data_IF_493383350048
#
_entry.id   IF_493383350048
#
_cell.length_a   1.000
_cell.length_b   1.000
_cell.length_c   1.000
_cell.angle_alpha   90.00
_cell.angle_beta   90.00
_cell.angle_gamma   90.00
#
_symmetry.space_group_name_H-M   'P 1'
#
loop_
_entity.id
_entity.type
_entity.pdbx_description
1 polymer ?
#
# COMPACT_ATOMS: atom_id res chain seq x y z
N UNK A 1 -9.28 13.17 -23.46
CA UNK A 1 -8.29 14.00 -22.29
C UNK A 1 -8.30 13.51 -20.98
N UNK A 2 -7.51 12.53 -20.68
CA UNK A 2 -7.41 11.86 -19.46
C UNK A 2 -6.00 12.69 -18.53
N UNK A 3 -6.53 13.99 -17.41
CA UNK A 3 -6.25 13.95 -16.76
C UNK A 3 -5.43 13.07 -15.60
N UNK A 4 -3.88 12.70 -15.64
CA UNK A 4 -3.28 11.73 -14.82
C UNK A 4 -3.42 12.65 -13.06
N UNK A 5 -5.17 12.13 -12.58
CA UNK A 5 -4.82 12.43 -11.30
C UNK A 5 -3.87 11.80 -10.89
N UNK A 6 -2.60 12.44 -9.71
CA UNK A 6 -1.64 12.10 -9.04
C UNK A 6 -2.13 10.26 -8.79
N UNK A 7 -0.78 9.26 -9.05
CA UNK A 7 -1.21 8.51 -8.38
C UNK A 7 -1.05 8.00 -6.97
N UNK A 8 -0.41 9.16 -6.12
CA UNK A 8 -0.79 9.25 -4.76
C UNK A 8 -1.14 10.46 -4.26
N UNK A 9 -1.31 10.33 -2.81
CA UNK A 9 -1.65 12.01 -2.53
C UNK A 9 -0.65 11.89 -1.05
N UNK A 10 -0.16 12.99 -0.91
CA UNK A 10 0.73 13.32 0.60
C UNK A 10 -0.31 14.07 1.53
N UNK A 11 -0.34 13.83 2.71
CA UNK A 11 -0.82 14.03 3.81
C UNK A 11 -0.17 13.96 4.91
N UNK A 12 -0.49 15.47 5.96
CA UNK A 12 0.29 15.00 6.89
C UNK A 12 -0.31 13.78 7.89
N UNK A 13 0.60 13.38 8.96
CA UNK A 13 0.17 12.67 9.48
C UNK A 13 2.15 11.77 10.32
N UNK A 14 1.35 10.89 11.18
CA UNK A 14 2.54 10.48 12.16
C UNK A 14 2.16 9.31 12.18
N UNK A 15 0.91 8.83 12.10
CA UNK A 15 -0.13 6.94 12.11
C UNK A 15 -1.00 7.02 10.82
N UNK A 16 -0.82 5.55 10.91
CA UNK A 16 -1.64 5.57 10.08
C UNK A 16 -3.46 5.50 10.08
N UNK A 17 -4.15 5.95 9.62
CA UNK A 17 -5.79 6.99 10.34
C UNK A 17 -6.27 5.71 10.61
N UNK A 18 -7.52 6.11 11.55
CA UNK A 18 -8.39 5.06 11.89
C UNK A 18 -9.60 4.30 10.58
N UNK A 19 -9.43 5.21 9.64
CA UNK A 19 -10.83 5.34 9.10
C UNK A 19 -9.74 3.24 7.72
N UNK A 20 -8.36 3.35 7.89
CA UNK A 20 -8.33 2.25 7.05
C UNK A 20 -8.43 1.23 8.13
N UNK A 21 -9.55 0.25 8.35
CA UNK A 21 -10.28 -0.81 8.79
C UNK A 21 -9.04 -1.87 9.04
N UNK A 22 -7.93 -2.04 8.27
CA UNK A 22 -6.74 -3.06 8.32
C UNK A 22 -5.47 -2.34 8.39
N UNK A 23 -4.54 -2.05 9.53
CA UNK A 23 -3.82 -1.59 9.81
C UNK A 23 -2.47 -2.94 10.24
N UNK A 24 -0.73 -2.26 9.82
CA UNK A 24 -0.11 -2.63 10.37
C UNK A 24 0.83 -1.38 11.07
N UNK A 25 1.21 -1.75 12.32
CA UNK A 25 1.85 -0.56 13.41
C UNK A 25 3.44 -1.11 13.28
N UNK A 26 3.78 -1.79 12.20
CA UNK A 26 4.82 -2.07 12.17
C UNK A 26 5.58 -2.87 10.77
N UNK A 27 6.41 -1.72 9.92
CA UNK A 27 6.48 -2.65 8.87
C UNK A 27 5.55 -2.41 7.52
N UNK A 28 5.65 -2.82 6.61
CA UNK A 28 4.90 -2.72 5.13
C UNK A 28 4.12 -4.11 4.92
N UNK A 29 4.27 -4.82 5.56
CA UNK A 29 3.04 -6.26 5.53
C UNK A 29 1.61 -6.11 6.31
N UNK A 30 0.39 -6.44 5.57
CA UNK A 30 -0.77 -6.78 6.70
C UNK A 30 -1.25 -7.79 5.51
N UNK A 31 -2.36 -8.37 6.62
CA UNK A 31 -3.39 -9.36 6.05
C UNK A 31 -4.76 -9.20 5.90
N UNK A 32 -5.20 -8.95 5.04
CA UNK A 32 -6.88 -8.77 5.17
C UNK A 32 -8.04 -9.69 4.79
N UNK A 33 -8.91 -9.85 5.44
CA UNK A 33 -10.09 -11.07 5.31
C UNK A 33 -11.01 -10.36 4.53
N UNK A 34 -11.76 -10.95 3.54
CA UNK A 34 -12.86 -10.93 2.71
C UNK A 34 -14.01 -10.71 3.17
N UNK A 35 -15.21 -10.51 3.51
CA UNK A 35 -16.15 -10.59 3.85
C UNK A 35 -17.46 -11.19 3.07
N UNK A 36 -17.40 -10.52 1.46
CA UNK A 36 -18.04 -10.65 0.80
C UNK A 36 -18.18 -12.07 0.15
N UNK A 37 -19.52 -12.04 0.18
CA UNK A 37 -20.08 -13.66 -0.97
C UNK A 37 -21.06 -13.23 -1.94
N UNK A 38 -20.92 -13.41 -3.37
CA UNK A 38 -19.92 -13.79 -3.88
C UNK A 38 -18.71 -12.77 -4.06
N UNK A 39 -17.34 -13.11 -3.90
CA UNK A 39 -15.91 -12.12 -4.10
C UNK A 39 -16.35 -11.59 -5.60
N UNK A 40 -15.80 -10.41 -5.64
CA UNK A 40 -15.96 -9.03 -6.52
C UNK A 40 -14.74 -9.94 -7.36
N UNK A 41 -15.08 -9.61 -8.72
CA UNK A 41 -13.69 -9.99 -9.88
C UNK A 41 -12.67 -8.96 -9.82
N UNK A 42 -12.83 -7.94 -9.53
CA UNK A 42 -11.96 -7.04 -9.12
C UNK A 42 -11.80 -5.87 -7.92
N UNK A 43 -11.02 -5.62 -6.89
CA UNK A 43 -10.99 -5.17 -5.66
C UNK A 43 -10.46 -3.62 -5.73
N UNK A 44 -11.13 -2.61 -5.63
CA UNK A 44 -10.46 -1.30 -5.31
C UNK A 44 -10.02 -1.11 -3.80
N UNK A 45 -9.25 -0.59 -3.49
CA UNK A 45 -8.20 -0.53 -2.67
C UNK A 45 -7.68 0.50 -2.53
N UNK A 46 -7.55 1.30 -0.80
CA UNK A 46 -6.64 2.51 -0.92
C UNK A 46 -5.83 2.08 0.18
N UNK A 47 -4.65 2.11 -0.41
CA UNK A 47 -3.42 1.90 0.37
C UNK A 47 -3.17 3.40 1.41
N UNK A 48 -2.48 3.07 2.58
CA UNK A 48 -1.87 4.12 3.44
C UNK A 48 -0.22 3.88 3.62
N UNK A 49 0.74 3.90 3.66
CA UNK A 49 2.17 3.98 3.94
C UNK A 49 2.43 5.03 4.75
N UNK A 50 3.33 4.90 5.84
CA UNK A 50 3.86 6.12 6.22
C UNK A 50 5.66 5.78 5.97
N UNK A 51 6.17 6.65 5.65
CA UNK A 51 7.54 6.50 5.79
C UNK A 51 8.40 6.70 7.04
N UNK A 52 9.58 5.95 7.48
CA UNK A 52 10.68 6.23 8.51
C UNK A 52 12.11 6.21 7.95
N UNK A 53 12.74 7.54 8.47
CA UNK A 53 13.87 7.39 8.04
C UNK A 53 14.88 6.66 9.23
N UNK A 54 15.72 5.87 9.03
CA UNK A 54 17.16 5.29 9.74
C UNK A 54 18.16 5.53 9.99
N UNK A 55 18.51 6.78 9.20
CA UNK A 55 19.73 7.52 8.99
C UNK A 55 19.61 8.42 9.60
N UNK A 56 19.15 9.09 10.26
CA UNK A 56 19.52 10.76 10.58
C UNK A 56 20.40 11.89 10.57
N UNK A 57 21.91 10.81 10.38
CA UNK A 57 22.87 11.21 10.09
C UNK A 57 23.27 11.81 8.64
N UNK A 58 22.50 11.37 7.63
CA UNK A 58 22.72 11.48 6.49
C UNK A 58 21.59 11.93 5.86
N UNK A 59 22.42 13.19 5.26
CA UNK A 59 21.86 14.28 3.93
C UNK A 59 21.21 13.57 3.09
N UNK A 60 20.23 12.73 3.07
CA UNK A 60 19.59 11.84 2.02
C UNK A 60 19.63 12.75 0.81
N UNK A 61 20.03 12.86 -0.54
CA UNK A 61 19.74 13.52 -0.97
C UNK A 61 19.31 13.37 -2.35
N UNK A 62 17.98 12.39 -1.63
CA UNK A 62 17.01 11.34 -2.95
C UNK A 62 15.75 12.01 -2.42
N UNK A 63 15.18 12.76 -3.38
CA UNK A 63 13.71 14.27 -3.08
C UNK A 63 12.88 12.40 -3.44
N UNK A 64 12.92 11.27 -4.01
CA UNK A 64 11.90 10.33 -4.51
C UNK A 64 12.27 8.61 -4.60
N UNK A 65 11.29 7.90 -4.03
CA UNK A 65 11.67 6.49 -4.51
C UNK A 65 10.82 5.18 -5.11
N UNK A 66 10.88 4.38 -5.42
CA UNK A 66 9.76 3.34 -5.70
C UNK A 66 9.64 2.67 -4.68
N UNK A 67 8.05 2.72 -4.17
CA UNK A 67 7.15 1.83 -3.72
C UNK A 67 7.38 0.37 -4.18
N UNK A 68 7.46 -0.51 -4.07
CA UNK A 68 6.87 -1.55 -4.60
C UNK A 68 5.40 -2.63 -3.71
N UNK A 69 4.86 -2.90 -4.55
CA UNK A 69 3.27 -3.29 -3.83
C UNK A 69 3.03 -4.32 -4.78
N UNK A 70 2.79 -5.62 -3.80
CA UNK A 70 2.66 -6.36 -4.10
C UNK A 70 1.14 -7.41 -3.72
N UNK A 71 0.13 -7.66 -4.07
CA UNK A 71 -0.62 -7.83 -3.51
C UNK A 71 -0.95 -9.56 -3.68
N UNK A 72 -0.90 -10.62 -2.66
CA UNK A 72 -0.85 -11.80 -2.71
C UNK A 72 -2.03 -12.62 -2.69
N UNK A 73 -2.54 -13.12 -3.62
CA UNK A 73 -3.77 -13.82 -3.39
C UNK A 73 -3.79 -15.22 -3.29
N UNK A 74 -4.08 -16.28 -1.93
CA UNK A 74 -3.28 -17.47 -1.87
C UNK A 74 -4.87 -18.35 -1.79
N UNK A 75 -5.07 -19.04 -2.61
CA UNK A 75 -6.10 -20.01 -3.21
C UNK A 75 -5.48 -21.52 -2.07
N UNK A 76 -6.80 -21.87 -1.74
CA UNK A 76 -6.73 -22.94 -0.69
C UNK A 76 -5.95 -24.35 -0.87
N UNK A 77 -5.13 -24.14 -2.60
CA UNK A 77 -4.00 -25.11 -2.82
C UNK A 77 -3.33 -24.90 -3.66
N UNK A 78 -2.32 -23.79 -2.86
CA UNK A 78 -0.73 -23.67 -3.11
C UNK A 78 -0.68 -22.22 -4.43
N UNK A 79 -1.45 -22.48 -5.03
CA UNK A 79 -2.02 -21.40 -6.05
C UNK A 79 -1.74 -20.05 -5.60
N UNK A 80 -0.99 -19.18 -5.90
CA UNK A 80 -0.36 -17.99 -5.14
C UNK A 80 -0.55 -16.73 -6.72
N UNK A 81 -1.39 -16.05 -6.63
CA UNK A 81 -1.64 -15.13 -7.69
C UNK A 81 -1.05 -13.83 -6.98
N UNK A 82 0.35 -13.31 -7.81
CA UNK A 82 0.25 -11.84 -7.70
C UNK A 82 0.17 -10.76 -8.06
N UNK A 83 -0.27 -9.63 -7.90
CA UNK A 83 -0.04 -8.47 -8.52
C UNK A 83 0.62 -7.29 -7.99
N UNK A 84 1.75 -6.76 -8.87
CA UNK A 84 3.17 -6.11 -8.82
C UNK A 84 2.57 -5.00 -9.23
N UNK A 85 2.86 -3.75 -8.46
CA UNK A 85 2.97 -2.83 -9.05
C UNK A 85 3.61 -1.54 -8.29
N UNK A 86 4.84 -0.99 -8.69
CA UNK A 86 5.73 0.02 -8.43
C UNK A 86 5.05 1.51 -8.73
N UNK A 87 5.70 2.53 -7.58
CA UNK A 87 5.03 3.64 -7.08
C UNK A 87 5.90 4.57 -6.88
N UNK A 88 6.20 5.35 -7.77
CA UNK A 88 7.20 6.28 -7.92
C UNK A 88 6.52 7.58 -6.81
N UNK A 89 7.16 7.86 -5.46
CA UNK A 89 6.99 9.09 -4.88
C UNK A 89 7.61 9.67 -4.64
N UNK A 90 7.42 10.95 -3.97
CA UNK A 90 8.30 12.24 -3.64
C UNK A 90 7.38 13.44 -3.47
N UNK A 91 8.02 14.40 -2.67
CA UNK A 91 9.39 14.04 -1.59
C UNK A 91 8.70 13.56 -0.54
N UNK A 92 10.52 12.53 -0.18
CA UNK A 92 10.33 11.55 0.99
C UNK A 92 10.33 12.34 2.15
N UNK A 93 9.27 12.86 2.65
CA UNK A 93 8.75 12.88 4.51
C UNK A 93 8.82 12.44 5.15
N UNK A 94 9.20 12.71 6.33
CA UNK A 94 9.07 12.07 7.93
C UNK A 94 7.51 12.80 7.84
N UNK A 95 6.90 12.29 9.10
CA UNK A 95 5.44 12.96 9.59
C UNK A 95 4.73 13.07 8.50
N UNK A 96 4.33 12.17 8.03
CA UNK A 96 3.83 12.76 6.05
C UNK A 96 2.97 11.08 5.95
N UNK A 97 1.96 11.15 5.52
CA UNK A 97 1.35 9.79 4.84
C UNK A 97 1.45 9.80 3.38
N UNK A 98 1.72 8.28 2.82
CA UNK A 98 1.63 8.84 1.60
C UNK A 98 0.48 7.62 0.79
N UNK A 99 -1.08 8.02 0.43
CA UNK A 99 -2.07 7.23 -0.05
C UNK A 99 -1.96 7.28 -1.48
N UNK A 100 -2.59 6.15 -1.94
CA UNK A 100 -3.07 6.32 -3.23
C UNK A 100 -4.05 4.85 -3.54
N UNK A 101 -4.32 4.44 -4.39
CA UNK A 101 -4.97 3.63 -4.91
C UNK A 101 -4.40 1.97 -5.69
N UNK A 102 -5.18 1.16 -5.65
CA UNK A 102 -4.37 -0.50 -5.92
C UNK A 102 -5.71 -1.28 -6.32
N UNK A 103 -5.44 -1.95 -7.32
CA UNK A 103 -6.62 -3.04 -7.77
C UNK A 103 -5.68 -4.43 -7.25
N UNK A 104 -6.97 -5.22 -6.98
CA UNK A 104 -6.35 -6.67 -7.42
C UNK A 104 -7.68 -7.23 -8.06
N UNK A 105 -7.18 -7.56 -9.24
CA UNK A 105 -7.50 -8.18 -10.30
C UNK A 105 -7.87 -9.87 -10.23
N UNK A 106 -9.18 -10.44 -10.32
CA UNK A 106 -9.48 -11.98 -9.81
C UNK A 106 -9.13 -12.37 -8.99
N UNK A 107 -9.88 -11.80 -8.03
CA UNK A 107 -9.62 -12.25 -6.67
C UNK A 107 -10.66 -13.65 -5.92
N UNK A 108 -10.24 -14.14 -5.88
CA UNK A 108 -10.34 -15.76 -5.83
C UNK A 108 -10.18 -16.01 -3.99
N UNK A 109 -9.33 -15.69 -3.57
CA UNK A 109 -9.53 -15.54 -2.13
C UNK A 109 -10.20 -14.82 -1.26
N UNK A 110 -10.76 -15.43 0.28
CA UNK A 110 -10.99 -14.54 0.84
C UNK A 110 -9.99 -13.78 1.55
N UNK A 111 -9.03 -13.75 2.02
CA UNK A 111 -7.64 -13.35 2.54
C UNK A 111 -6.75 -13.12 1.08
N UNK A 112 -6.32 -11.90 1.41
CA UNK A 112 -5.60 -11.21 0.72
C UNK A 112 -4.01 -10.58 1.48
N UNK A 113 -2.70 -10.43 0.89
CA UNK A 113 -1.83 -10.15 1.69
C UNK A 113 -1.11 -9.22 1.27
N UNK A 114 -0.74 -7.74 1.46
CA UNK A 114 -0.48 -7.02 0.87
C UNK A 114 0.94 -6.58 1.36
N UNK A 115 1.80 -6.43 0.58
CA UNK A 115 3.24 -6.09 0.89
C UNK A 115 3.80 -4.83 0.10
N UNK A 116 4.71 -4.28 1.01
CA UNK A 116 4.75 -2.59 0.84
C UNK A 116 6.17 -2.55 0.76
N UNK A 117 7.25 -2.50 -0.27
CA UNK A 117 8.85 -2.65 0.36
C UNK A 117 9.39 -1.29 -0.45
N UNK A 118 10.10 -0.74 0.01
CA UNK A 118 10.84 0.51 -0.55
C UNK A 118 12.26 -0.46 -1.32
N UNK A 119 12.47 0.67 -2.46
CA UNK A 119 13.32 -0.46 -3.92
C UNK A 119 14.72 0.09 -3.71
N UNK A 120 14.81 1.09 -3.78
CA UNK A 120 16.03 1.83 -4.02
C UNK A 120 16.81 2.78 -2.91
N UNK A 121 17.07 3.13 -2.10
CA UNK A 121 17.18 3.53 -0.83
C UNK A 121 17.06 3.01 0.74
N UNK A 122 18.17 2.57 1.54
CA UNK A 122 18.18 1.41 2.49
C UNK A 122 18.37 2.55 3.64
N UNK A 123 18.03 3.79 3.22
CA UNK A 123 17.27 5.17 4.63
C UNK A 123 15.96 5.21 5.07
N UNK A 124 15.48 4.91 4.11
CA UNK A 124 14.00 4.43 3.91
C UNK A 124 13.34 3.28 4.28
N UNK A 125 12.52 3.26 4.96
CA UNK A 125 11.17 2.15 5.58
C UNK A 125 10.03 2.40 5.89
N UNK A 126 9.42 1.32 6.20
CA UNK A 126 7.70 1.79 5.74
C UNK A 126 7.42 2.04 7.54
N UNK A 127 7.05 2.47 8.04
CA UNK A 127 6.87 2.18 9.43
C UNK A 127 5.61 1.37 9.83
N UNK A 128 4.89 2.36 9.16
CA UNK A 128 3.16 2.04 9.04
C UNK A 128 2.28 1.63 8.10
N UNK A 129 1.73 1.18 7.93
CA UNK A 129 0.95 0.52 6.58
C UNK A 129 -0.54 0.37 6.75
N UNK A 130 -1.18 0.75 5.73
CA UNK A 130 -3.16 0.39 6.11
C UNK A 130 -3.64 0.10 4.66
N UNK A 131 -4.81 -0.43 4.86
CA UNK A 131 -6.02 -0.47 3.61
C UNK A 131 -7.18 -0.24 4.14
N UNK A 132 -7.74 0.07 2.98
CA UNK A 132 -8.86 0.52 3.11
C UNK A 132 -9.57 -0.11 1.71
N UNK A 133 -10.55 -0.58 1.88
CA UNK A 133 -11.76 -1.21 0.94
C UNK A 133 -12.79 0.10 0.08
N UNK A 134 -12.57 0.22 -1.06
CA UNK A 134 -13.65 1.11 -1.55
C UNK A 134 -14.42 0.56 -1.74
N UNK A 135 -15.66 0.25 -1.22
CA UNK A 135 -17.02 -0.32 -2.16
C UNK A 135 -17.55 0.39 -2.96
N UNK A 136 -17.34 0.05 -4.50
CA UNK A 136 -18.10 0.17 -5.51
C UNK A 136 -19.73 0.39 -4.75
N UNK A 137 -20.47 1.41 -5.18
CA UNK A 137 -21.89 1.32 -5.01
C UNK A 137 -22.49 0.38 -6.08
N UNK A 138 -23.19 -0.09 -6.06
CA UNK A 138 -23.95 -1.55 -6.66
C UNK A 138 -25.23 -0.31 -7.69
#
# INVERSE_FOLDING_TARGET
>A
MHTWTSIYAILPGTQVPACFNHRATVGGSLTIKLNESPLPKSLRLKGCIMLVNINEETVDDHDSMFVKIDIIDKHNDLKVRRTLRDLFIGPLLTEHLYTFEVEAEDVTSTELIFEFTTKTYDNWKIGECGVYQILEAP
#
